data_IF_028639045366
#
_entry.id   IF_028639045366
#
_cell.length_a   1.000
_cell.length_b   1.000
_cell.length_c   1.000
_cell.angle_alpha   90.00
_cell.angle_beta   90.00
_cell.angle_gamma   90.00
#
_symmetry.space_group_name_H-M   'P 1'
#
loop_
_entity.id
_entity.type
_entity.pdbx_description
1 polymer ?
#
# COMPACT_ATOMS: atom_id res chain seq x y z
N UNK A 1 -17.79 1.33 12.70
CA UNK A 1 -16.68 -0.01 13.30
C UNK A 1 -16.17 -0.40 11.99
N UNK A 2 -14.67 -0.40 12.08
CA UNK A 2 -13.82 -0.62 11.20
C UNK A 2 -13.65 -2.12 11.68
N UNK A 3 -13.12 -3.22 10.68
CA UNK A 3 -12.80 -4.72 11.48
C UNK A 3 -11.32 -4.15 11.07
N UNK A 4 -10.18 -4.69 11.53
CA UNK A 4 -8.73 -4.72 11.51
C UNK A 4 -8.05 -5.65 11.98
N UNK A 5 -7.47 -6.29 11.14
CA UNK A 5 -6.79 -7.64 11.42
C UNK A 5 -5.09 -7.89 11.18
N UNK A 6 -4.19 -8.39 11.29
CA UNK A 6 -2.84 -8.76 11.29
C UNK A 6 -2.73 -9.89 9.94
N UNK A 7 -2.26 -9.58 9.01
CA UNK A 7 -1.34 -10.44 8.10
C UNK A 7 -0.53 -10.14 7.63
N UNK A 8 0.10 -11.39 6.94
CA UNK A 8 1.69 -11.94 6.22
C UNK A 8 1.89 -11.89 5.44
N UNK A 9 3.09 -10.47 4.43
CA UNK A 9 2.86 -10.34 3.22
C UNK A 9 4.73 -10.11 2.68
N UNK A 10 4.93 -10.82 1.91
CA UNK A 10 6.16 -10.75 0.96
C UNK A 10 7.19 -11.96 1.76
N UNK A 11 8.39 -11.91 0.80
CA UNK A 11 9.42 -12.71 1.20
C UNK A 11 11.18 -11.92 1.25
N UNK A 12 11.52 -11.62 2.23
CA UNK A 12 11.03 -12.43 3.53
C UNK A 12 9.76 -11.86 4.21
N UNK A 13 8.61 -12.86 4.74
CA UNK A 13 7.60 -12.55 5.29
C UNK A 13 7.94 -11.29 6.65
N UNK A 14 6.60 -10.26 6.29
CA UNK A 14 6.73 -8.92 7.01
C UNK A 14 4.65 -9.14 7.87
N UNK A 15 4.33 -8.77 8.44
CA UNK A 15 3.00 -8.90 9.34
C UNK A 15 3.08 -7.06 8.94
N UNK A 16 1.55 -6.88 8.26
CA UNK A 16 0.90 -5.70 8.31
C UNK A 16 -0.64 -5.81 8.91
N UNK A 17 -0.95 -4.47 9.94
CA UNK A 17 -2.22 -4.29 10.18
C UNK A 17 -3.28 -3.71 9.40
N UNK A 18 -3.91 -4.22 8.73
CA UNK A 18 -4.98 -3.89 7.72
C UNK A 18 -6.29 -3.53 8.11
N UNK A 19 -7.01 -2.78 7.57
CA UNK A 19 -8.13 -2.38 7.14
C UNK A 19 -9.17 -3.10 6.40
N UNK A 20 -10.36 -4.47 6.82
CA UNK A 20 -10.74 -5.18 5.75
C UNK A 20 -11.94 -4.30 5.39
N UNK A 21 -11.86 -4.05 4.16
CA UNK A 21 -12.76 -3.39 2.98
C UNK A 21 -13.46 -4.41 2.62
N UNK A 22 -14.51 -4.60 2.34
CA UNK A 22 -15.47 -6.04 1.94
C UNK A 22 -15.51 -5.24 0.36
N UNK A 23 -15.91 -4.58 -0.22
CA UNK A 23 -16.50 -3.63 -1.06
C UNK A 23 -15.48 -3.47 -2.07
N UNK A 24 -14.45 -3.48 -2.18
CA UNK A 24 -13.25 -3.67 -2.81
C UNK A 24 -12.53 -4.83 -2.99
N UNK A 25 -11.86 -5.53 -4.29
CA UNK A 25 -11.40 -6.77 -4.65
C UNK A 25 -9.51 -6.83 -4.13
N UNK A 26 -8.99 -5.80 -4.66
CA UNK A 26 -7.23 -5.30 -4.60
C UNK A 26 -7.02 -4.91 -3.53
N UNK A 27 -6.15 -5.91 -3.11
CA UNK A 27 -5.08 -5.74 -1.53
C UNK A 27 -3.97 -4.58 -2.04
N UNK A 28 -3.62 -3.30 -1.87
CA UNK A 28 -2.71 -2.52 -1.70
C UNK A 28 -1.72 -2.26 -0.35
N UNK A 29 -0.53 -2.06 -0.58
CA UNK A 29 0.09 -1.93 0.67
C UNK A 29 1.17 -0.84 0.32
N UNK A 30 1.02 0.15 1.28
CA UNK A 30 2.06 0.97 1.00
C UNK A 30 3.25 0.71 1.37
N UNK A 31 4.58 0.71 0.03
CA UNK A 31 5.97 0.53 -0.14
C UNK A 31 6.33 1.77 0.87
N UNK A 32 7.39 0.95 1.87
CA UNK A 32 7.97 2.18 2.59
C UNK A 32 8.68 3.44 1.75
N UNK A 33 9.50 2.69 1.17
CA UNK A 33 10.79 3.24 0.46
C UNK A 33 9.61 4.17 -0.96
N UNK A 34 8.73 3.98 -1.18
CA UNK A 34 7.68 4.80 -2.26
C UNK A 34 7.42 5.97 -1.30
N UNK A 35 7.33 5.75 -0.40
CA UNK A 35 6.74 6.31 1.28
C UNK A 35 7.39 7.99 1.70
N UNK A 36 8.71 7.41 2.09
CA UNK A 36 9.60 8.45 2.31
C UNK A 36 9.92 9.72 1.81
N UNK A 37 9.75 9.95 0.80
CA UNK A 37 10.03 11.37 -0.07
C UNK A 37 9.18 11.41 -1.49
N UNK A 38 7.97 11.43 -1.57
CA UNK A 38 7.41 11.99 -2.98
C UNK A 38 8.48 13.24 -3.32
N UNK A 39 9.07 13.48 -4.07
CA UNK A 39 9.40 14.68 -5.07
C UNK A 39 8.20 15.45 -5.12
N UNK A 40 8.15 17.22 -5.53
CA UNK A 40 6.81 17.71 -6.00
C UNK A 40 6.12 17.25 -7.24
N UNK A 41 7.42 16.67 -8.31
CA UNK A 41 6.83 16.23 -9.19
C UNK A 41 5.63 15.21 -9.53
N UNK A 42 6.07 14.59 -8.63
CA UNK A 42 5.25 13.22 -8.45
C UNK A 42 3.55 13.32 -8.00
N UNK A 43 3.73 14.27 -7.27
CA UNK A 43 2.50 14.82 -7.32
C UNK A 43 1.17 14.89 -8.33
N UNK A 44 1.74 15.65 -9.49
CA UNK A 44 1.26 15.01 -10.75
C UNK A 44 1.28 13.73 -11.34
N UNK A 45 0.54 13.26 -11.68
CA UNK A 45 0.11 11.87 -12.33
C UNK A 45 1.03 11.30 -12.82
N UNK A 46 2.93 11.73 -13.77
CA UNK A 46 3.46 11.43 -14.13
C UNK A 46 4.06 10.33 -14.06
N UNK A 47 4.42 10.42 -12.23
CA UNK A 47 4.60 9.62 -11.19
C UNK A 47 3.72 8.85 -11.07
N UNK A 48 2.78 8.59 -11.32
CA UNK A 48 2.08 7.81 -10.08
C UNK A 48 2.09 5.99 -10.87
N UNK A 49 2.70 5.61 -9.91
CA UNK A 49 3.07 4.24 -10.32
C UNK A 49 2.02 3.27 -10.50
N UNK A 50 2.06 3.41 -12.06
CA UNK A 50 1.89 2.04 -13.04
C UNK A 50 2.57 0.92 -12.72
N UNK A 51 2.66 0.03 -11.92
CA UNK A 51 3.34 -1.13 -11.96
C UNK A 51 3.80 -1.57 -13.34
N UNK A 52 5.49 -1.79 -13.41
CA UNK A 52 5.95 -3.22 -14.49
C UNK A 52 7.21 -2.78 -13.32
#
# INVERSE_FOLDING_TARGET
>A
MEYVADITLGSPQQTFRVALDTTFSDTWVVDSKCSAIKPLVCDDSICDQGCE
#
